data_IF_425191333077
#
_entry.id   IF_425191333077
#
_cell.length_a   1.000
_cell.length_b   1.000
_cell.length_c   1.000
_cell.angle_alpha   90.00
_cell.angle_beta   90.00
_cell.angle_gamma   90.00
#
_symmetry.space_group_name_H-M   'P 1'
#
loop_
_entity.id
_entity.type
_entity.pdbx_description
1 polymer ?
#
# COMPACT_ATOMS: atom_id res chain seq x y z
N UNK A 1 7.62 25.87 -7.50
CA UNK A 1 7.84 24.37 -8.03
C UNK A 1 6.28 24.55 -9.00
N UNK A 2 6.46 23.61 -10.00
CA UNK A 2 5.04 23.61 -10.48
C UNK A 2 4.73 22.33 -9.85
N UNK A 3 2.82 22.45 -9.43
CA UNK A 3 2.59 20.88 -8.98
C UNK A 3 1.73 20.27 -10.49
N UNK A 4 2.47 18.95 -10.65
CA UNK A 4 1.86 18.19 -11.48
C UNK A 4 0.91 17.44 -10.78
N UNK A 5 -0.34 17.61 -11.55
CA UNK A 5 -1.41 16.93 -10.70
C UNK A 5 -1.95 15.92 -12.23
N UNK A 6 -2.23 14.84 -11.55
CA UNK A 6 -2.55 13.08 -12.78
C UNK A 6 -4.17 13.16 -12.12
N UNK A 7 -5.04 13.07 -13.25
CA UNK A 7 -6.29 12.80 -13.21
C UNK A 7 -6.35 11.45 -13.44
N UNK A 8 -7.34 10.40 -13.29
CA UNK A 8 -7.32 9.20 -13.79
C UNK A 8 -9.66 9.06 -13.60
N UNK A 9 -9.52 9.04 -14.78
CA UNK A 9 -11.44 9.25 -15.00
C UNK A 9 -11.86 7.90 -15.30
N UNK A 10 -13.37 7.57 -14.88
CA UNK A 10 -14.04 6.32 -14.61
C UNK A 10 -13.75 5.18 -13.92
N UNK A 11 -12.90 5.17 -13.09
CA UNK A 11 -12.60 4.42 -11.74
C UNK A 11 -14.32 4.50 -11.07
N UNK A 12 -14.66 3.19 -10.79
CA UNK A 12 -15.64 2.47 -10.40
C UNK A 12 -15.08 2.12 -8.93
N UNK A 13 -13.99 1.28 -8.71
CA UNK A 13 -13.06 1.18 -7.75
C UNK A 13 -11.85 1.02 -7.38
N UNK A 14 -11.61 1.08 -6.31
CA UNK A 14 -9.85 1.29 -6.28
C UNK A 14 -9.38 0.17 -4.80
N UNK A 15 -8.33 -0.59 -5.73
CA UNK A 15 -7.56 -1.43 -4.85
C UNK A 15 -6.56 -0.63 -4.09
N UNK A 16 -6.42 -0.84 -3.09
CA UNK A 16 -5.07 -0.52 -2.07
C UNK A 16 -4.70 -1.52 -1.00
N UNK A 17 -3.39 -1.62 -1.81
CA UNK A 17 -2.29 -2.30 -1.27
C UNK A 17 -0.93 -1.89 -0.35
N UNK A 18 -0.43 -2.25 0.14
CA UNK A 18 0.73 -1.99 1.21
C UNK A 18 1.44 -2.68 1.88
N UNK A 19 2.65 -2.43 1.26
CA UNK A 19 3.71 -3.75 1.68
C UNK A 19 5.46 -3.07 2.08
N UNK A 20 6.05 -4.00 2.80
CA UNK A 20 6.95 -3.18 3.40
C UNK A 20 8.59 -3.91 2.75
N UNK A 21 9.47 -4.06 2.51
CA UNK A 21 11.07 -5.08 2.61
C UNK A 21 11.83 -4.15 2.94
N UNK A 22 12.26 -5.28 4.02
CA UNK A 22 14.68 -4.98 4.30
C UNK A 22 15.00 -4.46 3.20
N UNK A 23 15.88 -3.46 3.48
CA UNK A 23 16.72 -2.62 2.69
C UNK A 23 17.82 -2.92 3.44
N UNK A 24 19.09 -3.02 2.41
CA UNK A 24 20.80 -3.09 3.27
C UNK A 24 20.64 -1.62 3.91
N UNK A 25 21.36 -2.50 4.86
CA UNK A 25 21.54 -1.70 6.14
C UNK A 25 20.80 -1.27 7.47
N UNK A 26 19.78 -2.21 7.42
CA UNK A 26 18.84 -2.55 8.32
C UNK A 26 17.72 -1.46 8.54
N UNK A 27 17.96 -1.05 7.06
CA UNK A 27 16.40 0.05 7.15
C UNK A 27 15.54 -0.95 5.85
N UNK A 28 14.02 -0.08 6.30
CA UNK A 28 12.88 -0.78 5.42
C UNK A 28 12.29 -0.05 5.38
N UNK A 29 11.77 -0.41 3.85
CA UNK A 29 11.22 0.21 3.03
C UNK A 29 9.69 0.22 2.82
N UNK A 30 8.70 1.24 2.96
CA UNK A 30 7.34 0.88 2.75
C UNK A 30 7.01 2.05 1.37
N UNK A 31 5.67 1.20 0.97
CA UNK A 31 5.16 1.72 -0.11
C UNK A 31 3.66 1.02 -0.32
N UNK A 32 2.69 1.97 -0.43
CA UNK A 32 1.61 2.12 -0.78
C UNK A 32 1.15 2.04 -2.47
N UNK A 33 0.18 1.00 -3.28
CA UNK A 33 -0.17 0.95 -4.15
C UNK A 33 -1.40 1.26 -4.17
N UNK A 34 -1.75 1.99 -5.52
CA UNK A 34 -3.40 2.35 -5.70
C UNK A 34 -3.63 1.42 -6.87
N UNK A 35 -4.05 0.75 -7.21
CA UNK A 35 -4.74 -0.08 -8.49
C UNK A 35 -6.16 0.77 -8.78
N UNK A 36 -6.48 1.26 -9.69
CA UNK A 36 -7.82 1.83 -10.26
C UNK A 36 -8.43 0.91 -11.47
N UNK A 37 -9.54 0.81 -11.23
CA UNK A 37 -10.45 -0.09 -11.87
C UNK A 37 -11.21 0.65 -12.66
N UNK A 38 -12.14 0.07 -13.88
CA UNK A 38 -13.60 0.57 -14.14
C UNK A 38 -14.52 -1.06 -13.47
N UNK A 39 -15.84 -0.47 -14.29
CA UNK A 39 -17.05 -0.90 -13.70
C UNK A 39 -16.91 -2.58 -14.30
N UNK A 40 -16.13 -2.66 -15.30
CA UNK A 40 -15.88 -4.08 -16.00
C UNK A 40 -14.62 -5.12 -15.06
N UNK A 41 -13.70 -4.56 -14.22
CA UNK A 41 -12.69 -4.54 -13.87
C UNK A 41 -10.89 -4.88 -14.15
N UNK A 42 -11.19 -4.17 -15.63
CA UNK A 42 -10.57 -3.51 -16.02
C UNK A 42 -9.35 -2.76 -15.71
N UNK A 43 -8.31 -2.87 -15.18
CA UNK A 43 -7.47 -1.77 -14.69
C UNK A 43 -6.97 -0.56 -15.56
N UNK A 44 -7.45 0.72 -15.03
CA UNK A 44 -7.19 1.50 -15.55
C UNK A 44 -5.71 2.19 -15.29
N UNK A 45 -5.16 2.10 -14.30
CA UNK A 45 -3.73 2.61 -13.57
C UNK A 45 -3.31 2.40 -12.62
N UNK A 46 -2.16 2.82 -12.46
CA UNK A 46 -1.74 2.28 -10.88
C UNK A 46 -0.70 3.33 -10.45
N UNK A 47 -0.87 3.89 -9.38
CA UNK A 47 0.19 4.78 -8.34
C UNK A 47 0.68 4.37 -7.33
N UNK A 48 2.30 4.27 -7.04
CA UNK A 48 2.67 3.71 -6.01
C UNK A 48 3.46 4.70 -5.47
N UNK A 49 3.53 4.86 -4.04
CA UNK A 49 3.87 5.89 -3.02
C UNK A 49 4.72 5.27 -2.09
N UNK A 50 5.91 5.57 -2.30
CA UNK A 50 7.04 5.26 -1.56
C UNK A 50 7.42 6.02 -0.40
N UNK A 51 7.15 5.61 0.53
CA UNK A 51 7.15 6.17 1.92
C UNK A 51 8.52 6.12 2.73
N UNK A 52 8.69 7.50 3.53
CA UNK A 52 9.80 7.42 4.46
C UNK A 52 9.45 6.96 5.47
N UNK A 53 8.47 6.61 6.14
CA UNK A 53 7.62 6.08 7.10
C UNK A 53 5.81 5.33 7.03
N UNK A 54 5.78 4.57 7.43
CA UNK A 54 4.53 3.71 7.53
C UNK A 54 3.12 4.63 7.89
N UNK A 55 3.39 5.74 8.29
CA UNK A 55 2.25 6.92 9.00
C UNK A 55 1.54 7.63 8.29
N UNK A 56 2.49 7.65 6.72
CA UNK A 56 2.41 8.64 5.69
C UNK A 56 1.39 7.91 4.83
N UNK A 57 1.13 6.41 4.60
CA UNK A 57 0.11 5.82 3.62
C UNK A 57 -1.45 6.63 4.56
N UNK A 58 -1.88 6.48 2.83
CA UNK A 58 -3.62 6.58 2.94
C UNK A 58 -4.35 5.46 3.81
N UNK A 59 -5.01 6.14 5.07
CA UNK A 59 -6.08 4.75 5.95
C UNK A 59 -6.79 3.96 4.66
N UNK A 60 -7.12 2.81 4.98
CA UNK A 60 -7.76 1.69 4.74
C UNK A 60 -8.77 1.40 5.46
N UNK A 61 -10.27 2.20 5.20
CA UNK A 61 -11.04 2.47 6.25
C UNK A 61 -10.93 2.57 7.55
N UNK A 62 -11.40 2.47 8.72
CA UNK A 62 -10.80 2.55 9.78
C UNK A 62 -9.56 2.00 10.31
N UNK A 63 -8.90 1.21 9.73
CA UNK A 63 -7.65 -0.13 9.88
C UNK A 63 -6.40 1.20 9.49
N UNK A 64 -5.36 0.97 10.36
CA UNK A 64 -4.24 1.49 9.99
C UNK A 64 -3.76 0.37 8.49
N UNK A 65 -2.71 0.92 7.70
CA UNK A 65 -2.55 -0.30 6.77
C UNK A 65 -1.82 -1.13 7.24
N UNK A 66 -1.91 -2.32 6.73
CA UNK A 66 -1.68 -3.37 6.94
C UNK A 66 -0.07 -3.74 5.99
N UNK A 67 0.94 -3.62 6.67
CA UNK A 67 2.23 -3.42 6.17
C UNK A 67 3.00 -5.13 5.84
N UNK A 68 2.40 -6.19 5.49
CA UNK A 68 2.14 -7.14 4.96
C UNK A 68 2.67 -8.12 6.26
N UNK A 69 4.14 -7.81 6.78
CA UNK A 69 4.95 -8.33 8.08
C UNK A 69 4.97 -7.00 9.04
N UNK A 70 4.98 -7.37 10.40
CA UNK A 70 5.33 -6.77 11.72
C UNK A 70 6.41 -6.99 11.66
N UNK A 71 7.52 -6.20 11.11
CA UNK A 71 9.50 -6.20 11.55
C UNK A 71 9.12 -5.97 12.66
N UNK A 72 8.61 -5.55 14.01
CA UNK A 72 8.60 -5.54 14.62
C UNK A 72 8.02 -6.43 15.89
N UNK A 73 7.37 -7.69 15.65
CA UNK A 73 7.13 -8.50 16.32
C UNK A 73 8.03 -9.25 15.93
N UNK A 74 8.38 -10.44 16.76
CA UNK A 74 9.52 -11.49 16.55
C UNK A 74 8.87 -12.64 15.61
N UNK A 75 9.47 -13.60 14.83
CA UNK A 75 9.62 -14.72 13.91
C UNK A 75 8.33 -15.49 14.50
N UNK A 76 8.30 -16.05 15.63
CA UNK A 76 7.59 -16.90 15.94
C UNK A 76 5.61 -16.47 16.11
N UNK A 77 5.72 -15.51 15.71
CA UNK A 77 3.58 -15.16 15.52
C UNK A 77 3.45 -15.13 13.74
N UNK A 78 4.20 -16.20 13.34
CA UNK A 78 3.88 -16.22 11.71
C UNK A 78 2.60 -17.58 11.40
N UNK A 79 2.33 -18.04 12.93
CA UNK A 79 0.82 -19.20 12.65
C UNK A 79 -0.33 -18.49 13.25
N UNK A 80 -0.81 -16.95 12.10
CA UNK A 80 -1.79 -16.82 12.58
C UNK A 80 -2.63 -16.67 10.85
N UNK A 81 -3.40 -17.13 10.88
CA UNK A 81 -3.56 -17.12 9.21
C UNK A 81 -3.81 -15.78 8.72
N UNK A 82 -3.81 -15.66 7.36
CA UNK A 82 -4.26 -14.49 6.42
C UNK A 82 -5.67 -14.30 7.12
N UNK A 83 -5.93 -13.35 7.51
CA UNK A 83 -7.97 -13.17 7.63
C UNK A 83 -8.49 -12.88 5.79
N UNK A 84 -7.60 -13.75 4.88
CA UNK A 84 -7.93 -13.63 3.61
C UNK A 84 -7.62 -15.21 3.21
#
# INVERSE_FOLDING_TARGET
>A
MSNASFRVHDVDHIEVTAATAPRDGGFVCWWQTLTFFDRDGVQLGEVVAFLKRPEAALPIGDQPPYWGMDLSKPAGLLDGGSPF
#
